data_IF_875220995422
#
_entry.id   IF_875220995422
#
_cell.length_a   1.000
_cell.length_b   1.000
_cell.length_c   1.000
_cell.angle_alpha   90.00
_cell.angle_beta   90.00
_cell.angle_gamma   90.00
#
_symmetry.space_group_name_H-M   'P 1'
#
loop_
_entity.id
_entity.type
_entity.pdbx_description
1 polymer ?
#
# COMPACT_ATOMS: atom_id res chain seq x y z
N UNK A 1 -17.39 -1.19 9.87
CA UNK A 1 -17.13 0.03 9.81
C UNK A 1 -17.44 0.85 8.71
N UNK A 2 -17.80 0.19 7.45
CA UNK A 2 -18.60 1.05 6.63
C UNK A 2 -19.62 1.39 6.40
N UNK A 3 -20.81 0.61 7.25
CA UNK A 3 -22.15 1.76 7.53
C UNK A 3 -21.80 2.71 8.66
N UNK A 4 -20.72 2.98 9.38
CA UNK A 4 -21.17 4.44 10.17
C UNK A 4 -19.94 5.27 8.96
N UNK A 5 -19.63 5.45 7.87
CA UNK A 5 -18.89 6.14 7.63
C UNK A 5 -20.00 6.96 6.30
N UNK A 6 -19.40 8.43 6.31
CA UNK A 6 -20.04 9.47 4.76
C UNK A 6 -19.47 9.07 3.95
N UNK A 7 -19.74 9.03 2.59
CA UNK A 7 -19.27 8.64 1.54
C UNK A 7 -17.93 9.36 1.17
N UNK A 8 -17.81 10.75 1.58
CA UNK A 8 -16.80 11.30 1.91
C UNK A 8 -15.65 10.84 2.40
N UNK A 9 -16.05 9.71 3.80
CA UNK A 9 -14.93 9.47 4.54
C UNK A 9 -14.70 8.43 3.35
N UNK A 10 -15.34 7.21 3.03
CA UNK A 10 -14.81 6.26 1.78
C UNK A 10 -14.35 6.81 1.19
N UNK A 11 -14.22 7.51 0.67
CA UNK A 11 -13.73 8.04 -0.93
C UNK A 11 -12.22 8.50 -0.24
N UNK A 12 -11.81 9.18 0.73
CA UNK A 12 -10.64 9.91 1.60
C UNK A 12 -10.20 8.11 1.64
N UNK A 13 -10.56 7.78 2.26
CA UNK A 13 -9.90 6.14 3.08
C UNK A 13 -9.70 5.34 1.11
N UNK A 14 -10.91 5.08 0.44
CA UNK A 14 -9.74 4.77 -1.23
C UNK A 14 -8.80 5.20 -1.64
N UNK A 15 -9.18 6.77 -1.60
CA UNK A 15 -7.64 7.41 -2.26
C UNK A 15 -6.37 7.20 -1.05
N UNK A 16 -6.10 6.96 -0.04
CA UNK A 16 -5.13 6.57 0.72
C UNK A 16 -5.17 5.17 0.23
N UNK A 17 -6.18 3.90 0.51
CA UNK A 17 -5.61 2.89 -0.19
C UNK A 17 -4.91 3.06 -1.79
N UNK A 18 -5.95 3.59 -2.30
CA UNK A 18 -4.96 3.58 -3.73
C UNK A 18 -3.60 4.37 -3.91
N UNK A 19 -3.35 5.30 -3.16
CA UNK A 19 -2.10 5.49 -2.55
C UNK A 19 -1.18 4.50 -2.05
N UNK A 20 -1.38 3.78 -1.20
CA UNK A 20 -0.83 2.84 -0.44
C UNK A 20 -0.34 1.92 -1.83
N UNK A 21 -1.55 1.44 -2.73
CA UNK A 21 -1.19 0.58 -4.06
C UNK A 21 0.20 0.61 -4.77
N UNK A 22 -0.45 2.27 -5.37
CA UNK A 22 0.98 2.72 -6.33
C UNK A 22 2.21 2.94 -5.34
N UNK A 23 2.40 3.34 -4.75
CA UNK A 23 3.66 3.19 -3.82
C UNK A 23 4.18 1.40 -3.63
N UNK A 24 3.35 0.62 -3.31
CA UNK A 24 3.45 -0.29 -3.03
C UNK A 24 4.13 -1.03 -4.08
N UNK A 25 3.59 -0.60 -5.67
CA UNK A 25 3.53 -1.33 -6.94
C UNK A 25 5.03 -0.86 -7.42
N UNK A 26 5.22 0.51 -7.43
CA UNK A 26 6.47 1.62 -7.49
C UNK A 26 7.94 0.72 -6.74
N UNK A 27 7.70 0.61 -5.86
CA UNK A 27 8.51 -0.35 -5.07
C UNK A 27 8.64 -1.42 -5.31
N UNK A 28 8.08 -2.59 -5.38
CA UNK A 28 8.10 -3.90 -5.98
C UNK A 28 8.56 -3.76 -7.49
N UNK A 29 8.88 -2.97 -8.19
CA UNK A 29 9.19 -2.33 -9.69
C UNK A 29 10.45 -2.27 -9.48
N UNK A 30 10.74 -1.43 -8.69
CA UNK A 30 11.76 -0.89 -8.52
C UNK A 30 12.90 -1.51 -8.54
N UNK A 31 13.24 -2.60 -9.08
CA UNK A 31 14.78 -3.54 -8.67
C UNK A 31 15.91 -2.87 -8.09
N UNK A 32 16.27 -1.89 -8.46
CA UNK A 32 17.40 -1.07 -8.18
C UNK A 32 17.41 -0.79 -6.32
N UNK A 33 16.17 -0.23 -6.12
CA UNK A 33 16.26 0.38 -5.36
C UNK A 33 15.66 -0.50 -3.83
N UNK A 34 15.53 -1.74 -4.50
CA UNK A 34 15.46 -2.96 -3.45
C UNK A 34 16.72 -3.77 -2.97
N UNK A 35 17.70 -3.76 -4.17
CA UNK A 35 19.08 -4.16 -4.46
C UNK A 35 19.52 -2.98 -3.04
N UNK A 36 19.77 -1.96 -3.40
CA UNK A 36 20.32 -0.68 -2.62
C UNK A 36 19.58 -0.94 -1.14
N UNK A 37 18.30 -1.58 -0.54
CA UNK A 37 17.97 -1.48 0.72
C UNK A 37 18.85 -2.63 0.62
N UNK A 38 18.04 -3.85 0.33
CA UNK A 38 18.69 -5.01 1.03
C UNK A 38 20.34 -5.49 1.16
N UNK A 39 20.95 -4.72 0.19
CA UNK A 39 22.47 -4.76 0.50
C UNK A 39 22.64 -3.63 1.67
N UNK A 40 22.11 -2.28 2.18
CA UNK A 40 21.87 -2.08 2.90
C UNK A 40 21.66 -2.52 4.29
N UNK A 41 20.73 -3.56 4.12
CA UNK A 41 20.34 -4.54 5.43
C UNK A 41 21.80 -5.52 5.55
N UNK A 42 22.05 -6.02 4.33
CA UNK A 42 23.01 -6.89 4.50
C UNK A 42 24.15 -6.42 5.00
N UNK A 43 24.67 -5.22 4.92
CA UNK A 43 25.35 -4.40 5.42
C UNK A 43 25.52 -4.26 6.80
N UNK A 44 24.57 -3.69 7.55
CA UNK A 44 24.19 -3.57 8.56
C UNK A 44 24.21 -5.19 9.47
N UNK A 45 24.17 -6.42 8.65
CA UNK A 45 23.86 -7.48 9.46
C UNK A 45 25.63 -8.22 9.47
N UNK A 46 26.20 -7.49 8.42
CA UNK A 46 27.88 -8.08 8.96
C UNK A 46 28.39 -7.12 9.55
N UNK A 47 28.18 -5.38 9.78
CA UNK A 47 28.87 -4.63 10.34
C UNK A 47 28.17 -5.11 11.89
N UNK A 48 27.39 -6.17 12.22
CA UNK A 48 27.26 -6.65 13.96
C UNK A 48 28.51 -6.90 14.66
N UNK A 49 29.43 -6.56 13.36
CA UNK A 49 31.02 -7.09 13.95
C UNK A 49 31.80 -5.97 14.56
N UNK A 50 31.35 -4.70 13.78
CA UNK A 50 31.80 -3.53 14.33
C UNK A 50 30.66 -2.85 14.57
N UNK A 51 31.20 -1.98 16.12
CA UNK A 51 29.62 -1.37 16.61
C UNK A 51 29.64 0.38 16.41
N UNK A 52 29.21 0.21 15.14
CA UNK A 52 28.81 1.80 14.28
C UNK A 52 28.30 1.41 13.28
N UNK A 53 26.51 1.62 13.66
CA UNK A 53 25.39 1.64 12.77
C UNK A 53 24.36 1.49 13.56
N UNK A 54 23.62 2.92 14.55
CA UNK A 54 22.23 3.01 14.52
C UNK A 54 21.25 3.79 13.98
N UNK A 55 22.15 3.70 12.84
CA UNK A 55 20.69 5.18 12.11
C UNK A 55 19.80 4.67 10.44
N UNK A 56 20.17 3.22 10.23
CA UNK A 56 19.12 2.69 9.62
C UNK A 56 18.46 1.56 9.64
N UNK A 57 17.41 1.41 10.96
CA UNK A 57 16.55 0.17 10.24
C UNK A 57 15.12 1.13 9.99
N UNK A 58 15.10 1.25 8.68
CA UNK A 58 13.95 0.70 7.70
C UNK A 58 13.29 -0.50 7.19
N UNK A 59 12.36 -0.49 8.28
CA UNK A 59 11.32 -1.90 8.43
C UNK A 59 11.47 -3.00 7.85
N UNK A 60 12.75 -3.60 6.86
CA UNK A 60 12.94 -4.78 6.76
C UNK A 60 13.93 -5.57 7.81
N UNK A 61 13.44 -6.81 8.14
CA UNK A 61 14.25 -7.78 8.26
C UNK A 61 13.80 -9.15 7.62
N UNK A 62 15.24 -9.52 6.81
CA UNK A 62 14.91 -10.76 6.18
C UNK A 62 16.53 -11.03 5.39
N UNK A 63 16.41 -12.40 5.01
CA UNK A 63 17.19 -12.80 4.15
C UNK A 63 17.34 -12.52 2.65
N UNK A 64 16.23 -12.35 2.26
CA UNK A 64 15.56 -11.56 1.12
C UNK A 64 15.29 -10.66 0.89
N UNK A 65 15.16 -10.48 -0.76
CA UNK A 65 14.86 -8.96 -1.16
C UNK A 65 14.04 -8.19 -0.89
N UNK A 66 13.94 -7.58 0.01
CA UNK A 66 12.35 -6.65 0.45
C UNK A 66 11.57 -6.40 -0.52
N UNK A 67 10.08 -6.76 -0.63
CA UNK A 67 8.81 -6.58 -1.44
C UNK A 67 7.67 -5.82 -0.34
N UNK A 68 6.69 -5.36 -1.19
CA UNK A 68 5.63 -5.05 -0.82
C UNK A 68 4.14 -5.57 -1.25
N UNK A 69 4.58 -6.81 -1.54
CA UNK A 69 3.71 -7.87 -2.65
C UNK A 69 2.61 -7.64 -1.61
N UNK A 70 2.46 -8.01 0.05
CA UNK A 70 0.97 -8.34 0.43
C UNK A 70 0.25 -6.70 0.41
N UNK A 71 1.29 -5.87 0.46
CA UNK A 71 0.27 -3.97 0.77
C UNK A 71 0.02 -3.72 -1.12
N UNK A 72 0.40 -4.45 -1.69
CA UNK A 72 0.07 -4.08 -3.46
C UNK A 72 -1.20 -4.78 -3.40
N UNK A 73 -1.03 -6.27 -3.02
CA UNK A 73 -2.54 -7.15 -3.46
C UNK A 73 -3.69 -6.62 -2.56
N UNK A 74 -3.76 -5.95 -1.16
CA UNK A 74 -4.13 -6.22 0.05
C UNK A 74 -5.10 -4.87 0.14
N UNK A 75 -4.10 -3.57 -0.19
CA UNK A 75 -4.63 -2.33 -0.88
C UNK A 75 -5.44 -2.41 -2.11
N UNK A 76 -5.18 -2.97 -3.40
CA UNK A 76 -6.49 -2.76 -4.28
C UNK A 76 -7.39 -3.80 -3.72
N UNK A 77 -7.23 -4.98 -3.11
CA UNK A 77 -8.51 -5.87 -3.22
C UNK A 77 -9.46 -5.08 -2.16
N UNK A 78 -8.69 -4.18 -0.99
CA UNK A 78 -9.66 -3.21 0.02
C UNK A 78 -10.65 -2.05 -0.68
N UNK A 79 -9.53 -1.86 -1.75
CA UNK A 79 -9.87 -0.17 -2.82
C UNK A 79 -11.36 -0.91 -3.33
N UNK A 80 -11.38 -2.44 -4.17
CA UNK A 80 -12.26 -2.49 -5.24
C UNK A 80 -13.35 -3.11 -4.13
N UNK A 81 -13.20 -3.65 -3.00
CA UNK A 81 -14.40 -3.99 -1.59
C UNK A 81 -15.18 -2.33 -1.77
N UNK A 82 -14.51 -1.73 -1.08
CA UNK A 82 -15.12 -0.18 -0.92
C UNK A 82 -16.21 0.23 -2.32
N UNK A 83 -15.39 0.37 -3.42
CA UNK A 83 -16.02 0.34 -4.64
C UNK A 83 -17.15 0.10 -4.90
N UNK A 84 -16.80 -1.77 -5.14
CA UNK A 84 -18.67 -2.45 -5.36
C UNK A 84 -19.58 -2.19 -4.57
N UNK A 85 -19.09 -2.22 -2.91
CA UNK A 85 -19.68 -2.13 -1.84
C UNK A 85 -20.52 -0.86 -1.65
N UNK A 86 -20.44 0.94 -2.34
CA UNK A 86 -20.47 1.56 -3.10
C UNK A 86 -21.78 2.06 -3.73
N UNK A 87 -21.49 0.75 -4.67
CA UNK A 87 -21.95 0.82 -5.85
C UNK A 87 -23.53 0.14 -6.10
N UNK A 88 -23.42 -0.64 -5.01
CA UNK A 88 -25.00 -1.68 -4.55
C UNK A 88 -25.67 -1.26 -3.49
N UNK A 89 -25.04 0.38 -3.00
CA UNK A 89 -25.49 0.92 -1.47
C UNK A 89 -26.48 1.74 -2.28
N UNK A 90 -27.86 1.77 -1.76
CA UNK A 90 -29.09 2.29 -2.48
C UNK A 90 -29.14 3.83 -1.85
N UNK A 91 -28.72 3.48 -0.39
CA UNK A 91 -28.18 4.75 0.25
C UNK A 91 -27.68 6.07 -0.15
N UNK A 92 -26.49 5.19 -1.34
CA UNK A 92 -25.23 6.48 -1.68
C UNK A 92 -25.44 5.99 -3.16
N UNK A 93 -26.89 6.26 -4.20
CA UNK A 93 -26.73 6.06 -5.32
C UNK A 93 -26.45 7.82 -5.90
N UNK A 94 -26.93 8.59 -5.07
CA UNK A 94 -26.10 9.80 -5.50
C UNK A 94 -24.60 9.82 -6.07
N UNK A 95 -23.63 9.17 -5.34
CA UNK A 95 -22.12 9.24 -5.20
C UNK A 95 -22.17 7.65 -6.74
N UNK A 96 -23.09 7.57 -6.79
CA UNK A 96 -22.44 5.90 -8.53
C UNK A 96 -21.99 6.35 -9.53
N UNK A 97 -22.21 7.46 -9.89
CA UNK A 97 -21.41 8.12 -11.09
C UNK A 97 -19.71 8.44 -10.65
N UNK A 98 -19.78 8.72 -9.76
CA UNK A 98 -17.90 8.94 -8.87
C UNK A 98 -17.59 7.85 -8.82
N UNK A 99 -18.45 6.63 -8.62
CA UNK A 99 -18.06 5.44 -7.92
C UNK A 99 -17.99 4.25 -9.25
N UNK A 100 -18.24 4.54 -10.59
CA UNK A 100 -18.32 4.47 -11.46
C UNK A 100 -17.02 5.03 -12.45
N UNK A 101 -16.84 6.07 -12.61
CA UNK A 101 -15.75 6.82 -12.83
C UNK A 101 -14.31 6.42 -12.31
N UNK A 102 -14.55 5.71 -11.27
CA UNK A 102 -12.93 4.89 -10.61
C UNK A 102 -13.08 3.48 -10.64
N UNK A 103 -14.15 3.37 -10.74
CA UNK A 103 -14.08 1.69 -11.21
C UNK A 103 -13.29 1.28 -13.14
N UNK A 104 -13.56 2.12 -13.74
CA UNK A 104 -14.14 2.32 -15.46
C UNK A 104 -12.69 2.76 -15.66
N UNK A 105 -11.33 3.58 -14.80
CA UNK A 105 -9.89 4.32 -14.67
C UNK A 105 -9.24 3.13 -14.86
#
# INVERSE_FOLDING_TARGET
MYERLTSQQLFLLLDCLLESHKFAKAFNSNNEQRTALWKAELFVSVSHMLKYTDLCSIGFKGKSKPNLLKQETTSLACSLRILFRMYYDEKRRDFWPAVQERLLK
#
